data_IF_221832908644
#
_entry.id   IF_221832908644
#
_cell.length_a   1.000
_cell.length_b   1.000
_cell.length_c   1.000
_cell.angle_alpha   90.00
_cell.angle_beta   90.00
_cell.angle_gamma   90.00
#
_symmetry.space_group_name_H-M   'P 1'
#
loop_
_entity.id
_entity.type
_entity.pdbx_description
1 polymer ?
#
# COMPACT_ATOMS: atom_id res chain seq x y z
N UNK A 1 -15.98 -15.45 -22.36
CA UNK A 1 -17.70 -15.07 -21.84
C UNK A 1 -16.85 -14.35 -20.42
N UNK A 2 -18.17 -12.95 -20.60
CA UNK A 2 -17.44 -11.47 -19.58
C UNK A 2 -18.51 -12.17 -18.55
N UNK A 3 -17.64 -11.74 -17.66
CA UNK A 3 -18.17 -11.87 -15.93
C UNK A 3 -18.23 -10.89 -15.58
N UNK A 4 -19.46 -10.44 -14.98
CA UNK A 4 -19.44 -9.36 -14.83
C UNK A 4 -19.57 -9.30 -12.89
N UNK A 5 -18.37 -8.86 -12.26
CA UNK A 5 -18.10 -8.71 -10.62
C UNK A 5 -18.06 -7.73 -9.92
N UNK A 6 -19.09 -7.25 -9.12
CA UNK A 6 -19.00 -6.62 -8.18
C UNK A 6 -17.82 -7.04 -6.76
N UNK A 7 -17.14 -6.21 -6.31
CA UNK A 7 -16.38 -6.04 -5.25
C UNK A 7 -15.94 -4.97 -4.29
N UNK A 8 -16.52 -4.97 -3.11
CA UNK A 8 -16.35 -3.83 -2.14
C UNK A 8 -16.83 -2.58 -2.50
N UNK A 9 -16.12 -1.50 -3.01
CA UNK A 9 -16.32 -0.24 -3.74
C UNK A 9 -16.19 0.38 -5.18
N UNK A 10 -16.08 -1.61 -5.83
CA UNK A 10 -16.04 -1.32 -7.36
C UNK A 10 -16.54 -2.50 -7.79
N UNK A 11 -16.76 -2.23 -9.31
CA UNK A 11 -17.26 -3.07 -10.30
C UNK A 11 -16.24 -3.34 -11.60
N UNK A 12 -15.97 -4.78 -11.75
CA UNK A 12 -14.88 -4.82 -13.02
C UNK A 12 -15.54 -6.37 -13.82
N UNK A 13 -14.87 -5.45 -14.79
CA UNK A 13 -15.01 -6.87 -16.13
C UNK A 13 -14.16 -7.87 -16.08
N UNK A 14 -14.28 -9.22 -15.95
CA UNK A 14 -13.48 -9.94 -16.56
C UNK A 14 -13.77 -10.83 -17.65
N UNK A 15 -12.92 -11.27 -18.50
CA UNK A 15 -12.74 -12.22 -19.03
C UNK A 15 -11.71 -13.50 -18.97
N UNK A 16 -12.14 -14.64 -18.46
CA UNK A 16 -11.65 -15.71 -17.47
C UNK A 16 -11.12 -16.35 -18.79
N UNK A 17 -11.33 -16.47 -19.91
CA UNK A 17 -11.27 -17.13 -20.84
C UNK A 17 -9.73 -16.59 -21.75
N UNK A 18 -9.72 -15.29 -21.44
CA UNK A 18 -9.01 -14.55 -21.91
C UNK A 18 -7.38 -14.18 -21.02
N UNK A 19 -7.77 -14.53 -19.75
CA UNK A 19 -7.14 -13.86 -18.49
C UNK A 19 -7.05 -12.19 -18.47
N UNK A 20 -7.71 -11.73 -18.90
CA UNK A 20 -8.16 -10.53 -19.35
C UNK A 20 -8.89 -9.64 -17.95
N UNK A 21 -8.78 -8.51 -17.02
CA UNK A 21 -9.10 -7.94 -16.17
C UNK A 21 -9.87 -6.84 -17.26
N UNK A 22 -11.00 -6.39 -17.53
CA UNK A 22 -11.14 -5.42 -18.46
C UNK A 22 -11.39 -4.22 -16.89
N UNK A 23 -11.81 -2.74 -17.68
CA UNK A 23 -11.34 -1.77 -16.81
C UNK A 23 -12.74 -1.53 -15.65
N UNK A 24 -11.54 -1.60 -14.19
CA UNK A 24 -12.80 -1.69 -12.75
C UNK A 24 -13.70 -0.43 -12.46
N UNK A 25 -15.02 0.21 -12.81
CA UNK A 25 -16.54 0.91 -12.81
C UNK A 25 -16.23 1.38 -11.04
N UNK A 26 -15.56 2.95 -10.67
CA UNK A 26 -15.47 2.80 -9.01
C UNK A 26 -16.87 3.44 -8.68
N UNK A 27 -17.52 3.04 -7.58
CA UNK A 27 -18.97 2.81 -6.86
C UNK A 27 -18.40 5.05 -6.43
N UNK A 28 -18.73 6.01 -6.75
CA UNK A 28 -18.31 7.87 -6.98
C UNK A 28 -19.85 8.08 -6.24
N UNK A 29 -19.58 9.57 -6.39
CA UNK A 29 -20.54 10.04 -6.05
C UNK A 29 -21.63 10.65 -6.90
N UNK A 30 -21.18 10.03 -8.44
CA UNK A 30 -21.94 10.25 -9.62
C UNK A 30 -22.75 8.87 -10.19
N UNK A 31 -23.00 7.36 -8.84
CA UNK A 31 -22.74 6.59 -9.15
C UNK A 31 -24.37 6.31 -9.42
N UNK A 32 -24.85 5.93 -10.42
CA UNK A 32 -26.24 5.48 -10.51
C UNK A 32 -26.62 4.19 -11.14
N UNK A 33 -27.91 3.39 -10.95
CA UNK A 33 -28.23 2.45 -11.55
C UNK A 33 -29.64 2.45 -11.75
N UNK A 34 -30.01 2.54 -13.49
CA UNK A 34 -31.16 2.63 -13.52
C UNK A 34 -32.09 1.58 -14.83
N UNK A 35 -32.82 1.31 -14.38
CA UNK A 35 -33.62 0.27 -15.39
C UNK A 35 -34.94 0.63 -16.20
N UNK A 36 -35.32 0.25 -17.66
CA UNK A 36 -36.59 0.55 -17.94
C UNK A 36 -36.50 1.62 -19.01
N UNK A 37 -37.70 1.53 -19.64
CA UNK A 37 -37.72 1.86 -20.97
C UNK A 37 -38.06 3.31 -20.79
N UNK A 38 -38.11 4.36 -20.07
CA UNK A 38 -38.39 5.68 -19.78
C UNK A 38 -36.62 6.61 -19.66
N UNK A 39 -35.32 5.40 -19.36
CA UNK A 39 -34.28 5.68 -18.86
C UNK A 39 -33.88 5.37 -19.35
N UNK A 40 -33.39 4.19 -20.30
CA UNK A 40 -32.79 3.28 -21.11
C UNK A 40 -32.81 3.25 -22.83
N UNK A 41 -34.57 3.43 -23.02
CA UNK A 41 -35.23 3.08 -24.01
C UNK A 41 -35.35 1.50 -24.17
N UNK A 42 -35.34 0.87 -23.57
CA UNK A 42 -35.51 -1.11 -23.46
C UNK A 42 -36.20 -1.10 -21.67
N UNK A 43 -36.66 -2.29 -21.49
CA UNK A 43 -38.08 -2.75 -20.17
C UNK A 43 -36.93 -3.59 -19.81
N UNK A 44 -35.71 -4.04 -20.24
CA UNK A 44 -34.99 -5.45 -19.78
C UNK A 44 -33.29 -4.68 -19.34
N UNK A 45 -33.41 -3.59 -20.04
CA UNK A 45 -31.95 -3.25 -20.18
C UNK A 45 -31.55 -2.80 -17.94
N UNK A 46 -30.00 -2.61 -17.99
CA UNK A 46 -29.54 -2.31 -16.90
C UNK A 46 -28.83 -0.71 -17.54
N UNK A 47 -28.73 0.33 -16.97
CA UNK A 47 -27.35 1.41 -17.28
C UNK A 47 -26.96 1.37 -15.49
N UNK A 48 -25.55 1.48 -15.41
CA UNK A 48 -25.18 1.70 -14.78
C UNK A 48 -23.89 2.89 -14.90
N UNK A 49 -23.84 3.78 -14.63
CA UNK A 49 -22.95 5.34 -14.39
C UNK A 49 -22.39 5.67 -13.77
N UNK A 50 -21.13 6.58 -13.83
CA UNK A 50 -20.18 6.69 -12.85
C UNK A 50 -19.56 8.28 -13.15
N UNK A 51 -18.75 8.80 -12.73
CA UNK A 51 -18.07 9.96 -13.27
C UNK A 51 -17.43 10.23 -14.33
N UNK A 52 -17.20 8.92 -14.75
CA UNK A 52 -16.14 8.52 -15.85
C UNK A 52 -16.72 8.26 -16.82
N UNK A 53 -17.99 7.18 -17.02
CA UNK A 53 -18.51 7.04 -18.00
C UNK A 53 -20.01 6.28 -17.78
N UNK A 54 -20.65 5.93 -18.45
CA UNK A 54 -22.12 4.56 -18.78
C UNK A 54 -22.22 3.52 -19.67
N UNK A 55 -22.27 2.45 -18.97
CA UNK A 55 -22.27 1.45 -19.50
C UNK A 55 -24.00 0.80 -19.63
N UNK A 56 -23.97 0.20 -20.41
CA UNK A 56 -25.11 -0.13 -21.35
C UNK A 56 -25.22 -1.56 -20.99
N UNK A 57 -26.08 -2.17 -20.30
CA UNK A 57 -25.93 -4.01 -19.96
C UNK A 57 -27.08 -4.66 -20.88
N UNK A 58 -27.30 -5.65 -21.84
CA UNK A 58 -28.07 -6.04 -22.23
C UNK A 58 -28.59 -6.96 -21.76
N UNK A 59 -29.93 -6.96 -20.89
CA UNK A 59 -30.27 -8.53 -20.09
C UNK A 59 -31.53 -8.94 -21.27
N UNK A 60 -31.00 -10.59 -21.08
CA UNK A 60 -32.16 -11.10 -21.71
C UNK A 60 -33.36 -11.59 -21.29
N UNK A 61 -33.48 -11.17 -20.24
CA UNK A 61 -34.54 -11.48 -19.23
C UNK A 61 -34.77 -10.53 -17.82
N UNK A 62 -36.15 -9.17 -18.14
CA UNK A 62 -36.37 -8.77 -17.26
C UNK A 62 -36.20 -9.29 -15.74
N UNK A 63 -36.22 -10.10 -15.13
CA UNK A 63 -35.71 -10.48 -13.84
C UNK A 63 -34.56 -10.14 -13.59
N UNK A 64 -33.46 -10.71 -14.24
CA UNK A 64 -32.27 -10.89 -13.73
C UNK A 64 -31.57 -9.16 -14.10
N UNK A 65 -32.25 -8.17 -15.34
CA UNK A 65 -32.13 -6.92 -14.90
C UNK A 65 -32.61 -6.30 -14.02
N UNK A 66 -33.32 -6.63 -13.13
CA UNK A 66 -34.18 -6.10 -11.88
C UNK A 66 -33.72 -6.40 -10.66
N UNK A 67 -32.99 -7.94 -10.53
CA UNK A 67 -31.96 -8.52 -9.46
C UNK A 67 -30.59 -7.64 -9.42
N UNK A 68 -29.87 -7.55 -10.08
CA UNK A 68 -28.74 -6.98 -10.27
C UNK A 68 -29.23 -5.35 -9.79
N UNK A 69 -29.70 -4.99 -10.23
CA UNK A 69 -30.19 -3.08 -9.78
C UNK A 69 -30.46 -3.54 -8.17
N UNK A 70 -31.51 -4.28 -7.74
CA UNK A 70 -31.50 -4.01 -6.67
C UNK A 70 -30.42 -4.61 -5.58
N UNK A 71 -29.26 -5.51 -6.15
CA UNK A 71 -27.82 -5.58 -5.65
C UNK A 71 -27.37 -4.19 -5.85
N UNK A 72 -27.12 -3.93 -6.48
CA UNK A 72 -26.64 -2.64 -7.20
C UNK A 72 -27.23 -1.46 -6.17
N UNK A 73 -28.06 -1.15 -5.78
CA UNK A 73 -29.19 -0.30 -4.91
C UNK A 73 -28.39 -1.21 -3.04
N UNK A 74 -28.38 -2.11 -2.88
CA UNK A 74 -28.27 -1.84 -1.32
C UNK A 74 -26.92 -1.98 -1.34
N UNK A 75 -25.86 -2.21 -2.18
CA UNK A 75 -24.51 -1.51 -2.67
C UNK A 75 -24.34 -0.27 -2.02
N UNK A 76 -24.97 0.23 -3.24
CA UNK A 76 -25.05 1.87 -2.82
C UNK A 76 -25.19 2.64 -1.77
N UNK A 77 -26.08 1.63 -0.83
CA UNK A 77 -26.80 1.82 0.63
C UNK A 77 -25.56 1.88 1.39
N UNK A 78 -24.74 0.69 0.95
CA UNK A 78 -23.54 -0.04 2.37
C UNK A 78 -22.54 0.98 2.35
N UNK A 79 -22.63 1.67 1.13
CA UNK A 79 -21.22 2.54 0.37
C UNK A 79 -22.36 4.34 0.01
N UNK A 80 -22.79 4.50 1.21
CA UNK A 80 -23.45 5.54 1.27
C UNK A 80 -22.43 6.83 1.86
N UNK A 81 -21.42 6.85 2.16
CA UNK A 81 -20.00 7.53 2.96
C UNK A 81 -19.71 8.23 0.95
N UNK A 82 -19.10 7.39 0.13
CA UNK A 82 -19.10 7.92 -1.25
C UNK A 82 -19.78 8.22 -2.29
N UNK A 83 -20.95 7.40 -2.03
CA UNK A 83 -22.25 8.15 -3.29
C UNK A 83 -22.83 9.32 -2.62
N UNK A 84 -23.31 9.88 -1.04
CA UNK A 84 -23.69 11.57 -1.46
C UNK A 84 -23.14 12.05 -0.95
N UNK A 85 -22.89 13.12 -1.98
CA UNK A 85 -21.95 14.33 -2.19
C UNK A 85 -22.20 15.56 -0.62
N UNK A 86 -23.49 15.05 -0.02
CA UNK A 86 -23.95 16.12 0.99
C UNK A 86 -23.14 15.98 2.31
N UNK A 87 -22.34 14.63 1.87
CA UNK A 87 -21.19 14.26 3.51
C UNK A 87 -19.80 14.79 3.16
N UNK A 88 -19.44 14.91 1.66
CA UNK A 88 -18.23 15.24 1.89
C UNK A 88 -18.01 17.00 1.50
N UNK A 89 -17.01 17.23 1.84
CA UNK A 89 -16.53 18.78 1.98
C UNK A 89 -15.57 18.99 0.43
N UNK A 90 -15.22 19.71 -0.05
CA UNK A 90 -14.54 20.56 -1.16
C UNK A 90 -14.51 19.29 -2.41
N UNK A 91 -15.58 19.16 -2.35
CA UNK A 91 -15.57 18.12 -3.80
C UNK A 91 -14.97 16.80 -3.38
N UNK A 92 -14.59 16.65 -2.76
CA UNK A 92 -13.93 15.47 -2.09
C UNK A 92 -14.92 13.88 -2.19
N UNK A 93 -14.17 12.98 -2.66
CA UNK A 93 -15.09 10.96 -2.64
C UNK A 93 -15.05 11.13 -1.42
N UNK A 94 -14.83 11.17 -0.34
CA UNK A 94 -14.47 11.07 1.15
C UNK A 94 -15.04 12.05 1.98
N UNK A 95 -15.95 11.10 2.94
CA UNK A 95 -16.62 11.85 4.38
C UNK A 95 -16.11 12.46 5.03
N UNK A 96 -16.21 13.75 6.12
CA UNK A 96 -15.59 13.71 7.04
C UNK A 96 -15.72 12.76 7.89
N UNK A 97 -14.66 12.27 8.15
CA UNK A 97 -14.08 11.18 9.55
C UNK A 97 -13.93 11.71 11.12
N UNK A 98 -14.72 11.24 12.07
CA UNK A 98 -14.95 11.82 13.46
C UNK A 98 -13.61 11.05 13.93
N UNK A 99 -12.81 12.06 14.93
CA UNK A 99 -11.94 10.94 15.61
C UNK A 99 -11.88 9.96 16.69
N UNK A 100 -13.19 9.78 17.09
CA UNK A 100 -13.69 8.80 17.78
C UNK A 100 -13.55 7.38 16.78
N UNK A 101 -13.69 7.22 15.35
CA UNK A 101 -13.20 6.65 14.15
C UNK A 101 -12.05 6.38 13.44
N UNK A 102 -10.96 7.38 13.45
CA UNK A 102 -10.08 7.75 13.09
C UNK A 102 -8.66 8.19 13.70
N UNK A 103 -7.94 7.56 13.66
CA UNK A 103 -6.52 8.51 14.43
C UNK A 103 -5.73 9.55 13.33
N UNK A 104 -4.63 10.47 13.89
CA UNK A 104 -3.38 10.78 12.52
C UNK A 104 -2.60 10.98 13.52
N UNK A 105 -1.62 11.03 13.02
CA UNK A 105 -0.26 11.02 13.52
C UNK A 105 0.87 11.38 12.62
N UNK A 106 1.60 12.63 12.70
CA UNK A 106 2.43 13.07 12.11
C UNK A 106 3.77 12.87 12.44
N UNK A 107 4.68 12.83 11.31
CA UNK A 107 5.96 12.49 11.20
C UNK A 107 6.79 13.94 10.70
N UNK A 108 7.82 14.04 10.89
CA UNK A 108 9.07 14.83 10.16
C UNK A 108 10.14 14.57 10.79
N UNK A 109 10.50 14.34 9.12
CA UNK A 109 11.63 13.58 8.43
C UNK A 109 11.64 12.16 8.15
N UNK A 110 12.19 11.38 7.19
CA UNK A 110 12.50 10.11 7.21
C UNK A 110 12.34 8.97 7.88
N UNK A 111 13.63 9.09 9.10
CA UNK A 111 13.79 8.09 10.39
C UNK A 111 12.49 7.70 10.78
N UNK A 112 11.89 9.16 11.58
CA UNK A 112 10.64 8.92 12.37
C UNK A 112 9.50 8.12 11.59
N UNK A 113 8.98 8.33 10.23
CA UNK A 113 8.74 8.03 9.21
C UNK A 113 8.55 6.57 9.18
N UNK A 114 9.88 6.10 8.97
CA UNK A 114 10.30 4.81 8.14
C UNK A 114 10.22 3.92 9.04
N UNK A 115 10.70 4.26 10.22
CA UNK A 115 11.23 2.82 11.36
C UNK A 115 9.65 2.25 11.74
N UNK A 116 8.73 3.06 12.25
CA UNK A 116 7.47 2.42 12.42
C UNK A 116 6.75 1.89 11.47
N UNK A 117 6.93 2.43 10.39
CA UNK A 117 6.29 1.74 9.17
C UNK A 117 6.50 0.06 8.37
N UNK A 118 8.10 0.23 8.78
CA UNK A 118 8.77 -1.06 8.71
C UNK A 118 8.18 -2.06 9.23
N UNK A 119 8.27 -1.57 10.52
CA UNK A 119 7.74 -2.64 12.09
C UNK A 119 6.03 -2.48 11.34
N UNK A 120 5.12 -2.46 11.13
CA UNK A 120 3.98 -2.10 10.72
C UNK A 120 3.74 -3.14 9.79
N UNK A 121 4.85 -2.85 8.11
CA UNK A 121 4.94 -4.14 7.41
C UNK A 121 4.49 -5.08 7.53
N UNK A 122 5.47 -6.09 8.68
CA UNK A 122 5.78 -6.74 8.76
C UNK A 122 4.48 -7.55 10.33
N UNK A 123 3.87 -6.87 10.07
CA UNK A 123 2.35 -7.21 11.24
C UNK A 123 1.26 -7.29 10.08
N UNK A 124 1.28 -7.06 9.08
CA UNK A 124 0.32 -7.12 7.78
C UNK A 124 0.25 -8.46 7.57
N UNK A 125 -1.04 -8.63 7.96
CA UNK A 125 -1.73 -10.06 7.41
C UNK A 125 -3.15 -10.11 6.17
N UNK A 126 -3.42 -9.18 5.30
CA UNK A 126 -4.17 -9.61 4.47
C UNK A 126 -3.53 -9.13 3.06
N UNK A 127 -3.89 -7.39 3.24
CA UNK A 127 -3.10 -6.63 1.76
C UNK A 127 -1.61 -5.50 2.55
N UNK A 128 -0.46 -5.30 1.46
CA UNK A 128 -0.05 -4.16 1.66
C UNK A 128 -0.47 -3.46 0.40
N UNK A 129 -0.97 -2.16 0.20
CA UNK A 129 -0.68 -1.51 -1.36
C UNK A 129 0.72 -0.44 -0.73
N UNK A 130 1.01 -0.07 -1.87
CA UNK A 130 2.20 0.93 -2.12
C UNK A 130 1.81 1.62 -3.66
N UNK A 131 1.92 3.07 -3.31
CA UNK A 131 2.23 3.89 -4.53
C UNK A 131 3.07 4.76 -4.42
N UNK A 132 3.66 4.49 -5.25
CA UNK A 132 4.62 5.87 -5.51
C UNK A 132 5.69 6.00 -6.90
N UNK A 133 6.12 7.73 -6.75
CA UNK A 133 6.29 8.14 -8.07
C UNK A 133 7.84 7.59 -8.68
N UNK A 134 8.62 6.61 -7.31
CA UNK A 134 10.09 6.26 -7.56
C UNK A 134 10.47 5.38 -6.31
N UNK A 135 10.00 4.10 -6.18
CA UNK A 135 10.70 3.44 -5.14
C UNK A 135 11.73 2.34 -5.63
N UNK A 136 12.67 2.57 -4.81
CA UNK A 136 14.02 2.04 -4.21
C UNK A 136 13.53 0.65 -3.59
N UNK A 137 13.99 -0.50 -4.20
CA UNK A 137 13.52 -1.68 -4.07
C UNK A 137 15.05 -1.89 -2.56
N UNK A 138 15.83 -1.32 -2.68
CA UNK A 138 17.09 -1.73 -1.77
C UNK A 138 16.78 -0.57 -0.68
N UNK A 139 16.47 0.48 -0.77
CA UNK A 139 15.76 1.20 0.33
C UNK A 139 16.06 0.62 1.72
N UNK A 140 16.80 0.93 3.28
CA UNK A 140 16.60 0.87 4.31
C UNK A 140 15.69 0.90 5.03
N UNK A 141 14.79 0.44 5.59
CA UNK A 141 13.28 2.03 6.34
C UNK A 141 14.14 1.80 8.08
N UNK A 142 14.98 0.65 8.37
CA UNK A 142 15.44 1.44 10.07
C UNK A 142 17.06 1.58 9.74
N UNK A 143 17.02 2.68 10.06
CA UNK A 143 18.82 2.73 10.96
C UNK A 143 19.17 3.05 12.09
N UNK A 144 20.60 2.86 12.38
CA UNK A 144 20.94 1.67 12.11
C UNK A 144 20.68 0.75 12.41
N UNK A 145 20.60 -0.50 10.57
CA UNK A 145 20.13 -1.55 11.15
C UNK A 145 20.76 -2.62 10.12
N UNK A 146 20.42 -4.03 10.03
CA UNK A 146 21.32 -4.83 9.45
C UNK A 146 20.37 -4.87 8.35
N UNK A 147 20.82 -4.62 6.59
CA UNK A 147 20.49 -4.32 5.50
C UNK A 147 19.69 -5.74 5.02
N UNK A 148 20.53 -7.22 5.66
CA UNK A 148 19.21 -8.35 5.00
C UNK A 148 17.91 -7.98 6.20
N UNK A 149 17.60 -8.19 7.24
CA UNK A 149 16.46 -7.69 7.86
C UNK A 149 15.63 -6.31 7.98
N UNK A 150 16.15 -4.98 7.21
CA UNK A 150 14.86 -3.98 7.54
C UNK A 150 15.37 -3.29 5.63
N UNK A 151 16.03 -3.93 5.07
CA UNK A 151 15.55 -3.52 3.20
C UNK A 151 14.39 -3.89 2.82
N UNK A 152 13.91 -3.05 2.15
CA UNK A 152 12.46 -2.88 1.29
C UNK A 152 11.90 -4.05 0.88
N UNK A 153 12.50 -4.62 0.22
CA UNK A 153 12.24 -5.89 -0.85
C UNK A 153 12.53 -6.97 0.26
N UNK A 154 13.25 -7.24 1.15
CA UNK A 154 13.28 -8.32 1.72
C UNK A 154 12.30 -7.85 3.07
N UNK A 155 11.56 -7.42 3.32
CA UNK A 155 10.29 -6.83 4.25
C UNK A 155 9.31 -7.07 3.38
N UNK A 156 8.98 -7.04 1.92
CA UNK A 156 8.27 -7.20 1.15
C UNK A 156 8.21 -8.73 0.68
N UNK A 157 9.42 -8.99 0.77
CA UNK A 157 9.33 -11.04 0.36
C UNK A 157 8.78 -11.43 1.30
N UNK A 158 9.29 -11.31 2.67
CA UNK A 158 8.45 -11.68 4.33
C UNK A 158 6.91 -11.79 4.10
N UNK A 159 6.81 -10.49 4.05
CA UNK A 159 5.21 -10.74 4.74
C UNK A 159 4.31 -11.33 2.88
N UNK A 160 5.41 -11.20 1.80
CA UNK A 160 4.56 -12.28 0.99
C UNK A 160 4.21 -13.71 0.97
N UNK A 161 5.84 -14.23 2.03
CA UNK A 161 6.10 -15.47 2.36
C UNK A 161 4.94 -16.09 3.58
N UNK A 162 4.31 -14.47 4.15
CA UNK A 162 3.75 -14.93 5.17
C UNK A 162 2.74 -15.33 5.36
N UNK A 163 1.53 -14.57 4.56
CA UNK A 163 0.49 -14.63 3.85
C UNK A 163 -0.14 -13.53 3.05
N UNK A 164 0.74 -12.10 3.54
CA UNK A 164 0.33 -10.91 3.03
C UNK A 164 0.22 -10.69 1.49
N UNK A 165 -0.50 -10.16 0.61
CA UNK A 165 -0.34 -9.64 -0.73
C UNK A 165 -0.24 -8.50 -0.83
N UNK A 166 1.40 -8.48 -1.66
CA UNK A 166 1.92 -7.02 -1.91
C UNK A 166 1.55 -6.17 -3.50
N UNK A 167 0.70 -5.34 -3.45
CA UNK A 167 0.32 -4.58 -4.43
C UNK A 167 1.16 -3.41 -4.39
N UNK A 168 1.55 -3.26 -5.38
CA UNK A 168 2.36 -2.16 -6.07
C UNK A 168 2.40 -1.16 -7.05
N UNK A 169 2.17 0.16 -7.08
CA UNK A 169 1.85 0.93 -8.54
C UNK A 169 3.07 2.02 -8.17
N UNK A 170 3.28 1.96 -9.63
CA UNK A 170 4.67 2.60 -9.46
C UNK A 170 4.25 3.77 -11.00
N UNK A 171 4.76 4.75 -11.01
CA UNK A 171 4.65 6.33 -11.69
C UNK A 171 5.47 5.19 -13.37
N UNK A 172 4.93 4.64 -13.75
CA UNK A 172 5.98 4.42 -15.17
C UNK A 172 6.11 5.66 -16.32
N UNK A 173 7.62 5.31 -16.63
CA UNK A 173 8.32 6.66 -17.15
C UNK A 173 8.90 6.32 -18.27
N UNK A 174 8.67 7.64 -18.79
CA UNK A 174 9.42 7.48 -20.46
C UNK A 174 10.63 7.90 -20.40
N UNK A 175 11.69 6.51 -20.64
CA UNK A 175 12.82 6.02 -20.84
C UNK A 175 13.70 7.41 -20.61
N UNK A 176 13.90 8.75 -22.01
CA UNK A 176 14.48 8.95 -21.88
C UNK A 176 14.54 10.47 -21.17
N UNK A 177 13.48 10.51 -19.65
CA UNK A 177 13.19 11.90 -18.79
C UNK A 177 13.41 11.62 -17.80
N UNK A 178 13.96 10.92 -17.25
CA UNK A 178 14.89 10.59 -15.61
C UNK A 178 15.40 9.12 -15.20
N UNK A 179 16.65 9.34 -15.08
CA UNK A 179 17.15 7.80 -14.59
C UNK A 179 16.62 7.15 -13.86
N UNK A 180 15.47 7.19 -13.32
CA UNK A 180 14.86 6.15 -11.76
C UNK A 180 14.32 4.74 -12.64
N UNK A 181 14.50 4.44 -13.49
CA UNK A 181 14.35 3.26 -13.82
C UNK A 181 13.29 2.21 -13.41
N UNK A 182 11.67 2.16 -13.48
CA UNK A 182 10.39 1.68 -12.99
C UNK A 182 10.72 0.35 -13.41
N UNK A 183 11.16 -0.09 -14.43
CA UNK A 183 11.23 -1.23 -14.84
C UNK A 183 11.86 -2.24 -13.94
N UNK A 184 13.10 -1.75 -13.50
CA UNK A 184 14.38 -2.42 -12.72
C UNK A 184 13.46 -2.77 -11.42
N UNK A 185 13.16 -1.58 -10.69
CA UNK A 185 12.08 -1.57 -9.25
C UNK A 185 10.92 -2.86 -9.45
N UNK A 186 10.16 -2.78 -11.15
CA UNK A 186 9.03 -3.71 -11.04
C UNK A 186 9.98 -5.15 -10.98
N UNK A 187 10.92 -5.15 -11.98
CA UNK A 187 11.46 -6.54 -12.32
C UNK A 187 12.44 -7.28 -10.37
N UNK A 188 12.53 -5.95 -10.11
CA UNK A 188 13.05 -6.43 -8.71
C UNK A 188 12.11 -7.56 -7.71
N UNK A 189 11.18 -6.21 -7.25
CA UNK A 189 10.26 -7.15 -6.62
C UNK A 189 9.25 -7.76 -7.04
N UNK A 190 8.70 -7.71 -8.24
CA UNK A 190 8.46 -9.03 -8.88
C UNK A 190 9.15 -10.55 -8.63
N UNK A 191 10.22 -10.17 -9.12
CA UNK A 191 11.23 -11.36 -8.30
C UNK A 191 11.25 -11.41 -6.91
N UNK A 192 11.24 -11.01 -5.92
CA UNK A 192 11.33 -10.97 -4.97
C UNK A 192 10.01 -11.97 -4.20
N UNK A 193 9.15 -11.33 -4.14
CA UNK A 193 7.77 -11.57 -4.12
C UNK A 193 7.09 -12.97 -4.29
N UNK A 194 7.54 -13.13 -6.29
CA UNK A 194 7.31 -14.36 -6.70
C UNK A 194 7.96 -15.64 -6.15
N UNK A 195 9.11 -15.10 -5.68
CA UNK A 195 9.97 -16.57 -5.28
C UNK A 195 9.94 -16.74 -3.71
N UNK A 196 9.62 -15.44 -3.09
CA UNK A 196 8.92 -15.77 -1.66
C UNK A 196 7.74 -16.68 -1.99
N UNK A 197 6.72 -16.29 -2.67
CA UNK A 197 5.49 -16.80 -2.77
C UNK A 197 5.70 -18.54 -3.35
N UNK A 198 6.84 -19.25 -4.29
CA UNK A 198 7.50 -20.04 -4.66
C UNK A 198 7.61 -21.01 -3.07
N UNK A 199 8.95 -20.62 -2.48
CA UNK A 199 9.54 -21.41 -1.44
C UNK A 199 8.59 -21.65 -1.01
N UNK A 200 7.06 -20.74 -0.67
CA UNK A 200 5.79 -21.37 0.46
C UNK A 200 5.25 -22.12 -0.38
N UNK A 201 4.91 -22.41 -1.08
CA UNK A 201 4.35 -23.25 -1.69
C UNK A 201 5.01 -24.81 -1.73
N UNK A 202 5.88 -24.56 -2.16
CA UNK A 202 7.10 -25.72 -1.51
C UNK A 202 7.17 -26.29 -0.65
N UNK A 203 7.10 -25.51 0.36
CA UNK A 203 7.22 -25.76 1.77
C UNK A 203 5.93 -26.00 2.25
N UNK A 204 4.97 -25.85 1.81
CA UNK A 204 3.49 -26.02 1.76
C UNK A 204 3.05 -27.59 1.25
N UNK A 205 3.59 -27.80 0.33
CA UNK A 205 4.03 -29.11 -0.46
C UNK A 205 4.57 -29.61 0.47
N UNK A 206 5.54 -29.67 1.11
CA UNK A 206 6.14 -30.49 1.82
C UNK A 206 5.86 -30.61 3.01
N UNK A 207 4.84 -29.48 4.04
CA UNK A 207 4.38 -29.49 5.06
C UNK A 207 3.19 -30.35 4.64
N UNK A 208 2.24 -30.25 3.72
CA UNK A 208 0.98 -31.04 3.12
C UNK A 208 1.17 -32.42 3.49
N UNK A 209 2.23 -33.12 3.13
CA UNK A 209 2.39 -34.37 3.17
C UNK A 209 2.37 -34.79 4.74
N UNK A 210 2.78 -33.79 5.77
CA UNK A 210 2.85 -34.10 7.11
C UNK A 210 1.63 -33.99 7.49
N UNK A 211 0.92 -32.78 7.09
CA UNK A 211 -0.45 -32.07 7.97
C UNK A 211 -2.13 -32.40 7.73
N UNK A 212 -1.82 -33.39 5.97
CA UNK A 212 -3.40 -34.21 5.85
C UNK A 212 -4.03 -35.12 6.75
N UNK A 213 -3.13 -35.20 7.82
CA UNK A 213 -3.92 -36.26 8.86
C UNK A 213 -4.42 -35.28 9.78
N UNK A 214 -4.53 -33.77 10.09
CA UNK A 214 -4.93 -33.23 11.57
C UNK A 214 -5.80 -32.23 11.27
N UNK A 215 -6.02 -31.42 10.26
CA UNK A 215 -6.70 -30.16 10.67
C UNK A 215 -7.58 -29.67 8.94
N UNK A 216 -8.92 -30.15 9.06
CA UNK A 216 -10.26 -29.38 8.05
C UNK A 216 -11.56 -29.21 9.51
N UNK A 217 -10.56 -27.78 9.40
CA UNK A 217 -12.06 -26.93 10.15
C UNK A 217 -10.98 -25.26 9.96
N UNK A 218 -12.66 -24.51 9.59
CA UNK A 218 -12.97 -23.30 9.86
C UNK A 218 -11.99 -21.86 10.42
N UNK A 219 -12.22 -20.88 9.73
CA UNK A 219 -13.32 -19.81 9.91
C UNK A 219 -12.61 -18.53 8.93
N UNK A 220 -13.66 -18.29 8.61
CA UNK A 220 -13.98 -16.86 8.23
C UNK A 220 -14.84 -15.81 9.26
N UNK A 221 -14.06 -14.29 9.14
CA UNK A 221 -14.73 -13.22 10.33
C UNK A 221 -15.04 -12.67 9.57
N UNK A 222 -16.04 -11.91 9.39
CA UNK A 222 -16.65 -10.98 9.27
C UNK A 222 -16.43 -10.21 10.63
N UNK A 223 -16.14 -8.76 10.26
CA UNK A 223 -16.07 -7.47 11.38
C UNK A 223 -17.26 -7.01 11.46
N UNK A 224 -18.38 -7.00 12.09
CA UNK A 224 -19.33 -6.79 13.00
C UNK A 224 -18.37 -5.59 13.90
N UNK A 225 -19.05 -3.78 13.99
CA UNK A 225 -18.81 -2.78 14.87
C UNK A 225 -19.08 -2.84 16.20
N UNK A 226 -18.30 -4.10 16.79
CA UNK A 226 -18.59 -3.59 18.34
C UNK A 226 -17.91 -3.19 19.36
N UNK A 227 -18.21 -2.02 20.09
CA UNK A 227 -18.12 -1.03 20.62
C UNK A 227 -16.50 -2.06 21.68
N UNK A 228 -16.10 -3.06 21.76
CA UNK A 228 -15.17 -3.59 22.11
C UNK A 228 -14.15 -3.67 21.00
N UNK A 229 -14.25 -3.84 20.30
CA UNK A 229 -13.35 -3.89 18.55
C UNK A 229 -12.61 -2.39 18.65
N UNK A 230 -13.42 -1.59 18.88
CA UNK A 230 -13.55 -0.02 18.82
C UNK A 230 -11.89 0.15 19.72
N UNK A 231 -12.85 -0.50 21.22
CA UNK A 231 -11.68 -0.22 22.07
C UNK A 231 -10.38 -1.27 22.04
N UNK A 232 -10.38 -2.11 21.73
CA UNK A 232 -8.94 -3.30 21.53
C UNK A 232 -8.03 -2.03 20.56
N UNK A 233 -9.00 -1.65 19.05
CA UNK A 233 -8.13 -0.85 17.97
C UNK A 233 -7.45 0.26 18.63
N UNK A 234 -8.25 0.98 19.76
CA UNK A 234 -7.53 2.25 19.84
C UNK A 234 -6.18 2.16 21.27
N UNK A 235 -6.59 1.06 21.53
CA UNK A 235 -5.83 0.82 22.58
C UNK A 235 -4.23 0.38 22.26
N UNK A 236 -4.35 -0.58 20.67
CA UNK A 236 -3.48 -1.06 19.99
C UNK A 236 -2.58 0.09 19.32
N UNK A 237 -3.39 0.99 19.09
CA UNK A 237 -3.08 2.28 18.31
C UNK A 237 -2.45 3.29 18.85
N UNK A 238 -2.74 3.44 20.34
CA UNK A 238 -2.26 3.73 21.28
C UNK A 238 -1.01 3.86 22.12
N UNK A 239 -0.76 2.78 21.81
CA UNK A 239 0.56 1.78 21.88
C UNK A 239 1.36 2.02 21.02
N UNK A 240 0.77 1.79 19.98
CA UNK A 240 2.20 2.02 18.54
C UNK A 240 2.60 3.91 18.67
N UNK A 241 1.23 5.02 18.18
CA UNK A 241 1.43 6.04 18.64
C UNK A 241 2.62 6.64 20.10
N UNK A 242 2.51 5.86 21.42
CA UNK A 242 3.44 6.38 22.27
C UNK A 242 5.05 5.36 21.93
N UNK A 243 4.91 4.66 21.07
CA UNK A 243 6.40 3.75 20.81
C UNK A 243 7.18 4.58 19.34
N UNK A 244 6.05 5.45 18.84
CA UNK A 244 6.77 6.09 17.85
C UNK A 244 7.07 7.63 18.45
N UNK A 245 6.46 8.01 19.46
CA UNK A 245 7.20 9.38 19.71
C UNK A 245 8.40 8.84 21.18
N UNK A 246 8.39 7.87 21.27
CA UNK A 246 9.62 7.11 22.07
C UNK A 246 10.62 7.46 21.27
N UNK A 247 10.48 6.73 20.18
CA UNK A 247 11.34 6.81 19.02
C UNK A 247 11.86 7.92 18.42
N UNK A 248 10.87 8.89 18.35
CA UNK A 248 11.20 10.25 17.93
C UNK A 248 12.11 11.40 18.79
N UNK A 249 12.04 11.31 20.74
CA UNK A 249 12.61 12.09 21.39
C UNK A 249 13.75 11.30 21.42
N UNK A 250 13.96 9.96 20.76
CA UNK A 250 15.69 9.78 21.14
C UNK A 250 16.12 9.64 19.91
N UNK A 251 15.73 10.40 18.53
CA UNK A 251 15.76 10.90 17.82
C UNK A 251 16.46 12.38 16.94
N UNK A 252 16.77 13.15 18.45
CA UNK A 252 16.78 14.61 17.67
C UNK A 252 18.20 14.48 17.31
N UNK A 253 18.12 15.35 15.51
CA UNK A 253 19.63 15.42 14.66
C UNK A 253 20.90 15.82 15.45
N UNK A 254 20.71 16.27 16.46
CA UNK A 254 21.93 16.89 17.30
C UNK A 254 22.69 15.76 18.23
N UNK A 255 21.91 14.68 18.32
CA UNK A 255 22.29 13.61 19.17
C UNK A 255 22.78 12.26 17.68
N UNK A 256 21.94 12.09 17.04
CA UNK A 256 22.49 11.51 15.69
C UNK A 256 24.19 12.00 15.17
N UNK A 257 24.19 13.77 15.13
CA UNK A 257 25.24 14.38 15.09
C UNK A 257 26.25 14.36 15.83
N UNK A 258 26.39 13.54 17.32
CA UNK A 258 27.04 14.04 18.47
C UNK A 258 27.37 12.21 18.76
N UNK A 259 26.68 11.42 18.34
CA UNK A 259 27.09 9.78 18.32
C UNK A 259 27.50 9.89 17.13
N UNK A 260 27.63 10.36 15.82
CA UNK A 260 28.74 10.64 14.83
C UNK A 260 30.06 10.52 15.22
N UNK A 261 29.86 11.62 16.26
CA UNK A 261 31.22 12.12 16.97
C UNK A 261 31.75 11.19 17.80
N UNK A 262 31.15 10.86 19.03
CA UNK A 262 31.50 10.41 20.24
C UNK A 262 31.98 8.95 20.03
N UNK A 263 31.74 8.07 19.48
CA UNK A 263 32.07 6.43 19.29
C UNK A 263 33.45 6.18 18.58
N UNK A 264 34.23 6.10 19.66
CA UNK A 264 35.73 6.36 19.35
C UNK A 264 37.08 4.26 19.92
N UNK A 265 35.81 3.79 19.96
CA UNK A 265 36.55 2.60 20.52
C UNK A 265 35.82 1.45 19.46
N UNK A 266 36.77 0.68 18.80
CA UNK A 266 37.26 -0.43 18.51
C UNK A 266 35.96 -0.96 17.60
N UNK A 267 36.63 -1.08 16.07
CA UNK A 267 36.21 -1.55 14.92
C UNK A 267 36.31 -0.55 13.95
N UNK A 268 37.26 -1.17 12.41
CA UNK A 268 37.59 -0.44 11.39
C UNK A 268 36.95 0.93 11.35
N UNK A 269 37.94 2.12 11.20
CA UNK A 269 36.97 3.41 10.63
C UNK A 269 36.06 3.74 9.47
N UNK A 270 36.76 2.43 8.42
CA UNK A 270 35.79 2.53 7.31
C UNK A 270 34.72 1.83 7.32
N UNK A 271 34.28 0.79 8.15
CA UNK A 271 32.70 -0.03 8.45
C UNK A 271 32.05 1.50 9.25
N UNK A 272 32.26 2.35 9.92
CA UNK A 272 31.90 3.30 10.67
C UNK A 272 30.91 4.36 10.10
N UNK A 273 31.60 4.92 8.84
CA UNK A 273 31.27 6.02 7.79
C UNK A 273 30.20 5.48 7.29
N UNK A 274 29.61 4.31 6.52
CA UNK A 274 28.59 4.03 6.23
C UNK A 274 27.41 3.80 6.72
N UNK A 275 27.18 3.81 8.03
CA UNK A 275 26.08 2.96 8.72
C UNK A 275 24.95 3.42 8.64
N UNK A 276 24.70 4.57 7.91
CA UNK A 276 23.61 5.35 7.85
C UNK A 276 22.68 5.56 5.95
N UNK A 277 23.62 5.82 5.21
CA UNK A 277 23.25 6.07 3.80
C UNK A 277 24.35 5.73 3.04
N UNK A 278 23.97 4.28 2.30
CA UNK A 278 24.93 3.26 1.67
C UNK A 278 24.66 3.70 0.25
N UNK A 279 25.94 3.78 -0.57
CA UNK A 279 25.89 4.00 -1.44
C UNK A 279 24.98 4.90 -2.36
N UNK A 280 24.11 4.29 -3.18
CA UNK A 280 23.45 5.43 -3.94
C UNK A 280 22.68 6.10 -3.26
N UNK A 281 22.21 5.65 -1.67
CA UNK A 281 21.40 6.53 -0.57
C UNK A 281 22.00 7.72 -0.06
N UNK A 282 23.57 7.46 -0.48
CA UNK A 282 24.43 9.08 -0.28
C UNK A 282 24.41 9.68 -1.27
N UNK A 283 23.67 10.99 -1.28
CA UNK A 283 23.33 11.44 -2.51
C UNK A 283 23.30 13.46 -2.48
N UNK A 284 24.06 13.75 -3.56
CA UNK A 284 23.36 15.26 -3.64
C UNK A 284 22.64 15.36 -4.91
N UNK A 285 21.88 15.55 -5.66
CA UNK A 285 21.03 15.72 -6.37
C UNK A 285 21.66 16.98 -7.41
N UNK A 286 22.43 18.22 -6.65
CA UNK A 286 22.97 19.27 -7.09
C UNK A 286 24.07 19.22 -8.00
N UNK A 287 24.58 17.84 -7.38
CA UNK A 287 26.01 18.04 -7.65
C UNK A 287 26.18 16.95 -8.99
N UNK A 288 24.93 15.79 -8.65
CA UNK A 288 24.61 14.79 -9.49
C UNK A 288 23.64 13.88 -9.30
N UNK A 289 22.93 13.99 -10.31
CA UNK A 289 21.38 13.19 -10.56
C UNK A 289 21.66 11.87 -10.44
N UNK A 290 20.76 11.26 -9.87
CA UNK A 290 21.26 9.03 -9.71
C UNK A 290 21.07 8.79 -11.08
N UNK A 291 21.86 7.88 -11.26
CA UNK A 291 22.65 7.00 -12.51
C UNK A 291 22.75 5.57 -12.22
N UNK A 292 22.30 4.85 -13.14
CA UNK A 292 22.51 3.31 -12.85
C UNK A 292 22.50 2.94 -11.39
N UNK A 293 20.79 3.12 -11.09
CA UNK A 293 20.07 2.79 -9.47
C UNK A 293 20.21 1.04 -9.54
N UNK A 294 20.35 0.74 -10.62
CA UNK A 294 20.52 -0.64 -9.98
C UNK A 294 21.91 -1.29 -9.24
N UNK A 295 22.97 -0.28 -9.14
CA UNK A 295 23.89 -0.31 -8.53
C UNK A 295 24.28 0.18 -7.23
N UNK A 296 23.19 0.23 -6.40
CA UNK A 296 22.70 0.72 -5.68
C UNK A 296 23.71 0.55 -4.18
N UNK A 297 24.27 -0.18 -4.07
CA UNK A 297 26.08 -0.21 -3.17
C UNK A 297 26.67 0.79 -3.87
N UNK A 298 26.58 1.61 -4.68
CA UNK A 298 27.97 2.61 -5.22
C UNK A 298 27.70 4.16 -5.06
N UNK A 299 28.49 4.44 -4.67
CA UNK A 299 28.35 5.76 -4.47
C UNK A 299 28.33 6.84 -5.56
N UNK A 300 27.43 7.86 -5.71
CA UNK A 300 27.25 8.81 -7.04
C UNK A 300 27.93 9.79 -6.69
N UNK A 301 28.66 10.37 -5.89
CA UNK A 301 29.94 11.01 -5.59
C UNK A 301 30.69 10.77 -4.91
N UNK A 302 31.70 11.77 -4.80
CA UNK A 302 32.84 11.13 -3.86
C UNK A 302 32.94 11.85 -2.12
N UNK A 303 32.24 11.11 -1.20
CA UNK A 303 31.80 11.55 -0.01
C UNK A 303 33.01 12.61 1.07
N UNK A 304 34.19 12.41 0.48
CA UNK A 304 35.08 13.44 1.27
C UNK A 304 35.34 14.73 0.42
N UNK A 305 34.80 15.00 -0.73
CA UNK A 305 34.67 16.26 -1.79
C UNK A 305 33.00 16.55 -1.29
N UNK A 306 32.18 15.64 -1.57
CA UNK A 306 31.07 16.30 -2.12
C UNK A 306 30.04 16.07 -0.66
N UNK A 307 29.52 16.95 0.37
CA UNK A 307 28.82 16.67 1.19
C UNK A 307 27.13 15.92 1.08
N UNK A 308 27.11 15.13 1.23
CA UNK A 308 24.97 14.62 1.00
C UNK A 308 24.43 15.87 1.21
N UNK A 309 23.40 15.91 0.59
CA UNK A 309 22.00 17.32 0.58
C UNK A 309 20.71 16.52 1.65
N UNK A 310 21.06 17.18 2.84
CA UNK A 310 20.23 16.53 4.29
C UNK A 310 18.75 16.44 3.27
N UNK A 311 17.77 15.70 3.96
CA UNK A 311 16.58 15.62 3.15
C UNK A 311 15.28 16.10 4.60
N UNK A 312 14.14 17.28 4.12
CA UNK A 312 13.85 17.43 5.11
C UNK A 312 12.27 17.34 4.59
N UNK A 313 11.31 16.75 5.69
CA UNK A 313 9.98 16.41 4.59
C UNK A 313 8.89 15.95 5.85
N UNK A 314 7.61 15.98 5.62
CA UNK A 314 6.72 15.84 6.35
C UNK A 314 5.66 14.85 5.92
N UNK A 315 5.19 13.68 6.58
CA UNK A 315 4.14 12.79 6.47
C UNK A 315 3.38 12.50 7.75
N UNK A 316 2.40 11.80 7.04
CA UNK A 316 1.15 11.79 7.83
C UNK A 316 0.88 10.14 7.69
N UNK A 317 0.11 9.52 8.99
CA UNK A 317 0.00 8.05 8.99
C UNK A 317 -1.70 7.85 9.61
N UNK A 318 -2.45 7.69 9.04
CA UNK A 318 -4.02 7.47 9.44
C UNK A 318 -4.51 6.30 9.89
N UNK A 319 -5.37 6.58 10.73
CA UNK A 319 -6.21 5.19 11.49
C UNK A 319 -7.06 4.87 11.09
N UNK A 320 -7.96 3.59 10.84
CA UNK A 320 -9.27 3.69 11.07
C UNK A 320 -9.95 3.63 10.06
N UNK A 321 -11.25 4.61 9.95
CA UNK A 321 -12.49 4.83 8.30
C UNK A 321 -11.26 5.55 7.32
N UNK A 322 -10.51 6.56 7.43
CA UNK A 322 -9.37 7.47 7.00
C UNK A 322 -8.40 6.17 6.13
N UNK A 323 -8.72 5.28 6.83
CA UNK A 323 -7.33 4.43 5.89
C UNK A 323 -8.29 3.87 4.99
N UNK A 324 -9.65 3.40 5.16
CA UNK A 324 -9.87 2.60 4.14
C UNK A 324 -10.71 3.58 2.73
N UNK A 325 -10.86 4.76 3.58
CA UNK A 325 -10.80 6.22 1.93
C UNK A 325 -9.92 5.75 1.16
N UNK A 326 -8.40 6.01 1.48
CA UNK A 326 -6.93 5.69 1.05
C UNK A 326 -7.15 4.84 0.25
N UNK A 327 -7.55 3.48 0.72
CA UNK A 327 -7.24 2.07 -0.06
C UNK A 327 -8.25 2.18 -1.24
#
# INVERSE_FOLDING_TARGET
MLWFVIKDSYKVDIRPDLHEICFPMLVDCDFQVSTGILNIGDDDDIKISNSLRILLIKCRIAHNGNEWTKHLSNLTEQLKDFVNKTRSRFDSYAPIRKKSISLLVKFINGKSYMSPNAKAFLTAKEEVFIIDWWLSPELILIIPADEKTFRLDNILGRIANARARVHVMLYKKMPFALALNSLYTETKLVSKIVAAQMATTKMAEQANEATIKTQITKNESVYEDDGETIERFTSELQQFVQTVEKDDENCNDEKVLKEQQADTTSTSETDRKYRYFIGKDYSNIYQKDFTEVQNYKTDSVIRTLVSRMPWHDEALVVFGQTTRDVA
#
